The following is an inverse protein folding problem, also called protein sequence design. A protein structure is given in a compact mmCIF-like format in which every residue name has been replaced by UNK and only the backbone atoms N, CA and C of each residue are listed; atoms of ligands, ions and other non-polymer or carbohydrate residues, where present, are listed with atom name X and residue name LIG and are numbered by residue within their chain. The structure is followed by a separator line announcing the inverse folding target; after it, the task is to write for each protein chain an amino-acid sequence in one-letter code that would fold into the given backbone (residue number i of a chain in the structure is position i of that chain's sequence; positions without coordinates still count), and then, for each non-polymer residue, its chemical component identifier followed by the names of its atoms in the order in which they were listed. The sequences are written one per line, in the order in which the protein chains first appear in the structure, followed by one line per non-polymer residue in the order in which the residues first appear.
data_IF_539014003213
#
_entry.id   IF_539014003213
#
_cell.length_a   1.000
_cell.length_b   1.000
_cell.length_c   1.000
_cell.angle_alpha   90.00
_cell.angle_beta   90.00
_cell.angle_gamma   90.00
#
_symmetry.space_group_name_H-M   'P 1'
#
loop_
_entity.id
_entity.type
_entity.pdbx_description
1 polymer ?
#
# COMPACT_ATOMS: atom_id res chain seq x y z
N UNK A 1 5.53 18.94 -5.85
CA UNK A 1 4.49 19.23 -5.41
C UNK A 1 3.98 18.36 -4.28
N UNK A 2 4.15 18.65 -2.77
CA UNK A 2 3.83 17.80 -1.64
C UNK A 2 3.04 18.29 -0.56
N UNK A 3 2.67 17.33 -0.51
CA UNK A 3 1.34 17.88 0.74
C UNK A 3 1.32 16.58 1.83
N UNK A 4 1.28 17.46 2.96
CA UNK A 4 1.45 16.93 4.43
C UNK A 4 -0.48 16.77 4.58
N UNK A 5 -0.40 15.40 5.01
CA UNK A 5 -1.52 15.51 5.87
C UNK A 5 -1.95 14.37 7.17
N UNK A 6 -2.72 15.25 8.39
CA UNK A 6 -1.98 14.33 8.95
C UNK A 6 -3.62 13.93 9.58
N UNK A 7 -3.61 12.21 9.66
CA UNK A 7 -4.21 11.83 10.58
C UNK A 7 -4.63 11.75 11.81
N UNK A 8 -6.19 12.26 12.01
CA UNK A 8 -6.68 12.85 13.45
C UNK A 8 -6.64 11.58 14.18
N UNK A 9 -6.56 10.06 13.84
CA UNK A 9 -6.34 9.00 14.37
C UNK A 9 -5.82 8.06 13.77
N UNK A 10 -4.46 7.20 14.93
CA UNK A 10 -3.53 6.47 14.34
C UNK A 10 -4.64 5.43 13.18
N UNK A 11 -4.51 4.76 12.85
CA UNK A 11 -5.03 3.74 11.46
C UNK A 11 -4.20 2.67 10.55
N UNK A 12 -3.98 1.72 10.65
CA UNK A 12 -3.72 0.66 10.30
C UNK A 12 -4.56 0.11 9.01
N UNK A 13 -5.84 0.82 8.73
CA UNK A 13 -6.96 0.33 7.80
C UNK A 13 -6.70 0.72 6.11
N UNK A 14 -6.86 -0.26 5.29
CA UNK A 14 -6.43 0.46 4.19
C UNK A 14 -7.12 1.25 3.57
N UNK A 15 -8.85 1.06 3.86
CA UNK A 15 -9.90 2.07 3.47
C UNK A 15 -9.61 3.14 3.66
N UNK A 16 -9.67 3.59 5.03
CA UNK A 16 -8.89 4.94 6.06
C UNK A 16 -7.78 5.22 4.76
N UNK A 17 -7.00 4.77 5.01
CA UNK A 17 -5.72 5.12 4.29
C UNK A 17 -6.06 5.83 3.02
N UNK A 18 -6.61 5.69 2.28
CA UNK A 18 -7.12 5.35 0.84
C UNK A 18 -8.05 6.45 1.15
N UNK A 19 -8.97 6.93 2.13
CA UNK A 19 -9.63 8.10 2.16
C UNK A 19 -8.69 9.48 2.13
N UNK A 20 -8.23 9.11 3.01
CA UNK A 20 -7.03 10.47 3.23
C UNK A 20 -6.39 10.65 2.13
N UNK A 21 -5.75 9.57 1.09
CA UNK A 21 -4.68 9.76 0.30
C UNK A 21 -5.78 10.84 -0.92
N UNK A 22 -7.09 10.20 -0.65
CA UNK A 22 -8.27 10.87 -1.78
C UNK A 22 -8.34 12.30 -1.46
N UNK A 23 -8.65 12.28 0.11
CA UNK A 23 -8.78 13.52 0.54
C UNK A 23 -7.65 15.21 -0.22
N UNK A 24 -6.25 13.87 0.00
CA UNK A 24 -5.13 15.11 -0.41
C UNK A 24 -4.96 15.59 -1.93
N UNK A 25 -5.52 14.02 -2.29
CA UNK A 25 -5.24 14.30 -4.09
C UNK A 25 -6.47 15.43 -4.46
N UNK A 26 -7.59 15.25 -4.23
CA UNK A 26 -8.71 15.96 -4.78
C UNK A 26 -7.97 17.58 -3.73
N UNK A 27 -7.41 18.08 -3.09
CA UNK A 27 -7.13 19.53 -2.90
C UNK A 27 -5.72 20.06 -3.20
N UNK A 28 -5.13 19.50 -4.05
CA UNK A 28 -3.52 19.15 -4.97
C UNK A 28 -3.77 19.30 -6.24
N UNK A 29 -4.53 18.36 -7.09
CA UNK A 29 -5.06 18.09 -8.06
C UNK A 29 -4.86 19.47 -8.94
N UNK A 30 -4.24 19.02 -9.65
CA UNK A 30 -3.90 20.01 -10.86
C UNK A 30 -3.99 19.28 -12.27
N UNK A 31 -4.38 20.28 -13.22
CA UNK A 31 -4.32 19.02 -14.60
C UNK A 31 -3.15 19.40 -15.03
N UNK A 32 -1.65 18.37 -14.98
CA UNK A 32 -0.77 18.67 -15.04
C UNK A 32 -0.55 17.42 -15.50
N UNK A 33 0.29 16.94 -16.86
CA UNK A 33 0.90 15.38 -17.14
C UNK A 33 1.92 15.20 -15.87
N UNK A 34 1.59 13.79 -14.93
CA UNK A 34 2.22 13.90 -13.84
C UNK A 34 3.39 12.54 -14.37
N UNK A 35 4.34 12.59 -14.18
CA UNK A 35 5.26 11.13 -14.34
C UNK A 35 5.32 10.18 -13.06
N UNK A 36 5.46 10.59 -12.33
CA UNK A 36 4.80 9.90 -10.60
C UNK A 36 4.09 10.35 -9.42
N UNK A 37 3.64 9.64 -8.78
CA UNK A 37 3.02 10.27 -7.78
C UNK A 37 3.28 8.88 -6.41
N UNK A 38 3.92 9.18 -4.95
CA UNK A 38 4.33 8.26 -4.34
C UNK A 38 3.51 9.22 -2.87
N UNK A 39 3.11 8.05 -2.46
CA UNK A 39 2.79 8.46 -0.33
C UNK A 39 3.86 8.13 0.26
N UNK A 40 4.16 8.71 1.79
CA UNK A 40 5.36 8.48 1.98
C UNK A 40 4.09 8.21 3.33
N UNK A 41 4.49 7.59 4.64
CA UNK A 41 3.79 7.42 5.74
C UNK A 41 5.01 8.10 6.52
N UNK A 42 4.65 8.93 7.52
CA UNK A 42 5.73 9.10 8.85
C UNK A 42 4.78 9.02 10.20
N UNK A 43 5.76 8.65 10.83
CA UNK A 43 5.54 8.68 12.30
C UNK A 43 4.51 7.26 12.34
N UNK A 44 5.21 6.39 12.42
CA UNK A 44 4.60 5.31 12.37
C UNK A 44 4.49 4.83 14.01
N UNK A 45 3.92 4.25 14.38
CA UNK A 45 3.83 4.04 16.21
C UNK A 45 3.18 2.19 15.71
N UNK A 46 3.72 1.39 16.53
CA UNK A 46 3.33 0.07 17.58
C UNK A 46 1.70 0.36 17.19
N UNK A 47 0.64 -0.58 17.01
CA UNK A 47 -0.50 -0.88 17.60
C UNK A 47 -0.82 -0.67 18.19
N UNK A 48 0.09 -1.71 19.72
CA UNK A 48 -0.04 -1.56 21.02
C UNK A 48 0.24 -0.73 21.85
N UNK A 49 1.14 0.43 21.49
CA UNK A 49 1.05 1.84 21.43
C UNK A 49 0.30 3.23 21.38
N UNK A 50 -0.71 2.71 20.75
CA UNK A 50 -1.51 3.46 19.45
C UNK A 50 -3.01 3.82 21.16
N UNK A 51 -2.61 4.75 21.68
CA UNK A 51 -3.72 5.58 22.73
C UNK A 51 -5.09 5.34 22.18
N UNK A 52 -5.88 4.64 22.76
CA UNK A 52 -7.48 5.00 22.29
C UNK A 52 -7.71 6.37 22.77
N UNK A 53 -8.39 6.93 21.83
CA UNK A 53 -9.09 7.79 22.20
C UNK A 53 -10.42 7.62 22.70
N UNK A 54 -10.43 8.42 24.11
CA UNK A 54 -12.05 8.00 24.50
C UNK A 54 -13.36 8.35 23.60
N UNK A 55 -13.44 9.16 22.60
CA UNK A 55 -14.39 9.74 21.75
C UNK A 55 -14.43 9.07 20.62
N UNK A 56 -13.29 8.05 20.56
CA UNK A 56 -13.42 7.45 18.95
C UNK A 56 -14.67 6.03 18.97
N UNK A 57 -15.76 6.58 18.28
CA UNK A 57 -16.88 5.71 18.43
C UNK A 57 -16.96 4.49 17.50
N UNK A 58 -15.71 4.84 16.34
CA UNK A 58 -16.16 3.76 15.01
C UNK A 58 -15.34 2.49 15.62
N UNK A 59 -15.99 1.20 14.49
CA UNK A 59 -16.28 0.33 14.95
C UNK A 59 -14.85 -0.64 15.10
N UNK A 60 -13.97 -0.38 15.56
CA UNK A 60 -12.32 -0.63 14.58
C UNK A 60 -12.46 -2.35 14.48
N UNK A 61 -12.64 -2.67 15.79
CA UNK A 61 -12.77 -4.30 15.91
C UNK A 61 -13.11 -5.05 14.35
N UNK A 62 -14.36 -4.34 13.87
CA UNK A 62 -14.92 -5.11 12.39
C UNK A 62 -13.95 -5.10 11.70
N UNK A 63 -13.43 -3.73 11.26
CA UNK A 63 -12.54 -3.06 10.07
C UNK A 63 -11.01 -4.13 10.51
N UNK A 64 -10.77 -3.89 11.59
CA UNK A 64 -9.73 -5.19 11.90
C UNK A 64 -9.58 -6.58 11.85
N UNK A 65 -10.58 -6.95 12.21
CA UNK A 65 -10.81 -8.16 11.61
C UNK A 65 -10.78 -8.26 10.23
N UNK A 66 -11.73 -7.69 9.10
CA UNK A 66 -11.71 -7.33 7.86
C UNK A 66 -10.31 -7.61 7.39
N UNK A 67 -9.73 -6.51 7.53
CA UNK A 67 -8.08 -6.18 7.10
C UNK A 67 -7.21 -7.57 7.31
N UNK A 68 -7.67 -7.95 8.73
CA UNK A 68 -6.77 -9.83 8.52
C UNK A 68 -7.26 -10.44 7.94
N UNK A 69 -8.62 -10.41 7.52
CA UNK A 69 -8.98 -11.46 6.41
C UNK A 69 -8.12 -11.08 4.94
N UNK A 70 -8.29 -10.04 4.92
CA UNK A 70 -7.91 -9.54 3.51
C UNK A 70 -6.05 -9.90 3.21
N UNK A 71 -5.74 -9.85 4.37
CA UNK A 71 -4.11 -10.13 4.57
C UNK A 71 -3.91 -11.69 4.39
N UNK A 72 -4.83 -12.17 5.11
CA UNK A 72 -4.57 -13.64 5.03
C UNK A 72 -4.29 -14.70 3.73
N UNK A 73 -5.90 -13.80 3.71
CA UNK A 73 -6.43 -14.64 1.78
C UNK A 73 -4.99 -14.10 1.01
N UNK A 74 -4.56 -12.90 0.87
CA UNK A 74 -3.71 -12.34 0.08
C UNK A 74 -2.75 -13.06 0.41
N UNK A 75 -1.83 -13.46 1.66
CA UNK A 75 -0.55 -13.99 1.98
C UNK A 75 -1.00 -16.01 1.45
N UNK A 76 -2.20 -16.21 1.14
CA UNK A 76 -2.18 -17.30 0.91
C UNK A 76 -2.32 -17.66 -0.54
N UNK A 77 -3.05 -16.93 -1.58
CA UNK A 77 -3.41 -17.04 -2.55
C UNK A 77 -2.56 -15.92 -3.96
N UNK A 78 -1.48 -15.26 -3.03
CA UNK A 78 -0.88 -14.11 -3.67
C UNK A 78 -1.70 -12.95 -3.51
N UNK A 79 -0.60 -11.76 -3.70
CA UNK A 79 -0.54 -9.94 -2.85
C UNK A 79 -1.88 -9.52 -4.22
N UNK A 80 -2.28 -10.38 -4.71
CA UNK A 80 -3.70 -9.54 -5.64
C UNK A 80 -5.02 -10.17 -5.77
N UNK A 81 -5.07 -11.05 -4.98
CA UNK A 81 -6.30 -11.95 -4.75
C UNK A 81 -7.19 -11.61 -4.24
N UNK A 82 -7.05 -11.01 -3.30
CA UNK A 82 -8.29 -9.77 -2.97
C UNK A 82 -7.94 -8.21 -2.99
N UNK A 83 -8.61 -7.26 -3.39
CA UNK A 83 -8.33 -5.82 -3.73
C UNK A 83 -9.61 -5.27 -3.21
N UNK A 84 -9.41 -3.98 -3.03
CA UNK A 84 -10.13 -3.02 -2.54
C UNK A 84 -10.50 -2.15 -4.04
N UNK A 85 -11.85 -2.44 -4.51
CA UNK A 85 -12.17 -1.63 -5.61
C UNK A 85 -11.83 -0.29 -6.51
N UNK A 86 -11.14 0.21 -5.32
CA UNK A 86 -10.32 1.61 -5.85
C UNK A 86 -9.25 1.76 -5.84
N UNK A 87 -8.68 0.02 -5.90
CA UNK A 87 -7.04 0.05 -6.17
C UNK A 87 -7.10 -0.35 -7.62
N UNK A 88 -8.03 -1.08 -8.33
CA UNK A 88 -8.57 -1.40 -9.43
C UNK A 88 -8.74 -0.27 -10.16
N UNK A 89 -7.43 0.28 -10.65
CA UNK A 89 -7.81 1.36 -11.74
C UNK A 89 -7.53 1.00 -13.38
N UNK A 90 -6.86 -0.15 -13.53
CA UNK A 90 -7.41 -0.18 -14.56
C UNK A 90 -6.61 -2.08 -15.12
N UNK A 91 -7.02 -2.21 -16.39
CA UNK A 91 -6.00 -3.53 -16.89
C UNK A 91 -5.33 -3.87 -16.66
N UNK A 92 -4.52 -4.80 -16.38
CA UNK A 92 -3.47 -6.18 -16.25
C UNK A 92 -2.14 -5.29 -16.81
N UNK A 93 -2.26 -3.93 -17.57
CA UNK A 93 -0.59 -3.51 -18.03
C UNK A 93 0.37 -2.91 -16.69
N UNK A 94 1.35 -3.63 -16.26
CA UNK A 94 2.22 -3.56 -14.76
C UNK A 94 2.53 -2.12 -15.16
N UNK A 95 2.49 -0.82 -14.36
CA UNK A 95 2.19 0.45 -14.30
C UNK A 95 4.24 0.77 -14.61
N UNK A 96 4.90 -0.16 -14.43
CA UNK A 96 5.91 0.09 -14.40
C UNK A 96 7.07 -0.85 -15.78
N UNK A 97 7.43 -0.61 -16.89
CA UNK A 97 7.86 -1.15 -17.69
C UNK A 97 9.23 -1.94 -16.70
N UNK A 98 8.98 -2.98 -16.73
CA UNK A 98 10.34 -4.44 -16.00
C UNK A 98 11.01 -5.27 -16.93
N UNK A 99 10.95 -4.49 -18.38
CA UNK A 99 11.64 -5.34 -18.83
C UNK A 99 13.36 -5.55 -19.41
N UNK A 100 14.09 -4.79 -18.15
CA UNK A 100 15.58 -5.11 -18.09
C UNK A 100 15.31 -4.95 -16.80
N UNK A 101 15.49 -6.02 -16.13
CA UNK A 101 15.73 -6.44 -14.42
C UNK A 101 17.10 -7.59 -14.56
N UNK A 102 17.82 -6.99 -13.84
CA UNK A 102 19.17 -8.05 -13.74
C UNK A 102 18.60 -9.43 -12.94
N UNK A 103 19.31 -10.16 -13.48
CA UNK A 103 18.96 -11.98 -12.78
C UNK A 103 19.27 -11.91 -11.21
N UNK A 104 18.57 -12.37 -10.14
CA UNK A 104 18.72 -12.76 -8.99
C UNK A 104 19.59 -13.19 -8.16
N UNK A 105 21.05 -13.15 -9.03
CA UNK A 105 22.19 -13.90 -8.21
C UNK A 105 22.35 -14.58 -6.93
N UNK A 106 21.69 -13.70 -6.24
CA UNK A 106 21.86 -13.98 -4.27
C UNK A 106 20.52 -14.30 -4.12
N UNK A 107 19.64 -14.82 -4.99
CA UNK A 107 18.13 -15.40 -4.27
C UNK A 107 17.63 -16.34 -4.99
N UNK A 108 18.07 -16.81 -6.71
CA UNK A 108 17.31 -17.61 -7.00
C UNK A 108 19.33 -18.52 -7.49
N UNK A 109 18.97 -19.91 -6.87
CA UNK A 109 20.18 -20.81 -7.77
C UNK A 109 20.27 -20.63 -9.02
N UNK A 110 19.17 -20.94 -9.95
CA UNK A 110 19.05 -20.84 -10.89
C UNK A 110 19.66 -20.01 -11.85
N UNK A 111 19.40 -18.57 -11.23
CA UNK A 111 20.19 -17.49 -12.00
C UNK A 111 22.00 -16.86 -11.95
N UNK A 112 22.35 -18.09 -11.10
CA UNK A 112 23.70 -17.93 -10.60
C UNK A 112 24.71 -18.90 -12.13
N UNK A 113 25.82 -17.62 -12.35
CA UNK A 113 26.33 -17.32 -13.31
C UNK A 113 27.39 -19.26 -13.23
N UNK A 114 27.11 -19.83 -14.40
CA UNK A 114 27.83 -20.69 -14.26
C UNK A 114 29.11 -20.87 -15.26
N UNK A 115 30.77 -20.24 -14.72
CA UNK A 115 32.00 -20.62 -15.65
C UNK A 115 32.06 -22.05 -16.30
N UNK A 116 32.52 -22.23 -17.16
CA UNK A 116 32.66 -23.62 -17.81
C UNK A 116 34.14 -23.59 -18.44
N UNK A 117 34.66 -24.40 -17.22
CA UNK A 117 36.34 -24.52 -17.33
C UNK A 117 36.59 -25.47 -18.32
#
# INVERSE_FOLDING_TARGET
MTCTMLSVFPTAITTELIGYMLAALRKQWRPFPYKKAGVVLMNLSSADNAQQMLFDERPKERDERLQKAIDHINSQYGKTAVKIATQVLSTDKPLTKKEKLSPCYTTNIRDIITLKC
#
